data_IF_324767392001
#
_entry.id   IF_324767392001
#
_cell.length_a   1.000
_cell.length_b   1.000
_cell.length_c   1.000
_cell.angle_alpha   90.00
_cell.angle_beta   90.00
_cell.angle_gamma   90.00
#
_symmetry.space_group_name_H-M   'P 1'
#
loop_
_entity.id
_entity.type
_entity.pdbx_description
1 polymer ?
#
# COMPACT_ATOMS: atom_id res chain seq x y z
N UNK A 1 -14.37 14.82 -3.16
CA UNK A 1 -13.87 13.63 -2.97
C UNK A 1 -14.78 13.07 -4.19
N UNK A 2 -15.25 13.44 -5.35
CA UNK A 2 -16.06 13.08 -6.37
C UNK A 2 -14.70 13.30 -7.21
N UNK A 3 -14.34 14.30 -7.22
CA UNK A 3 -12.70 14.93 -8.96
C UNK A 3 -11.82 13.73 -8.39
N UNK A 4 -11.25 13.39 -7.29
CA UNK A 4 -10.36 12.55 -6.78
C UNK A 4 -10.57 11.04 -7.30
N UNK A 5 -12.25 10.52 -6.97
CA UNK A 5 -12.82 9.18 -7.41
C UNK A 5 -12.81 9.15 -8.67
N UNK A 6 -12.82 10.15 -9.63
CA UNK A 6 -12.79 9.88 -11.09
C UNK A 6 -11.40 10.23 -11.27
N UNK A 7 -10.57 10.95 -10.92
CA UNK A 7 -8.87 10.73 -11.14
C UNK A 7 -8.50 9.10 -11.27
N UNK A 8 -8.76 8.57 -10.06
CA UNK A 8 -8.57 7.46 -9.39
C UNK A 8 -9.56 6.21 -10.75
N UNK A 9 -10.62 6.56 -10.91
CA UNK A 9 -11.20 5.57 -12.23
C UNK A 9 -10.51 5.32 -13.01
N UNK A 10 -9.80 6.60 -13.53
CA UNK A 10 -8.74 6.23 -14.75
C UNK A 10 -7.32 5.70 -14.40
N UNK A 11 -6.71 6.08 -12.87
CA UNK A 11 -5.38 5.73 -12.99
C UNK A 11 -5.45 4.65 -12.37
N UNK A 12 -6.30 3.81 -11.75
CA UNK A 12 -6.13 2.21 -11.57
C UNK A 12 -5.69 1.83 -12.91
N UNK A 13 -7.26 1.69 -13.46
CA UNK A 13 -6.92 0.65 -14.94
C UNK A 13 -5.15 1.00 -15.81
N UNK A 14 -4.65 1.68 -16.05
CA UNK A 14 -3.71 2.45 -16.11
C UNK A 14 -2.26 1.68 -15.59
N UNK A 15 -1.89 1.89 -14.16
CA UNK A 15 -1.66 1.09 -13.71
C UNK A 15 -1.54 -0.24 -13.78
N UNK A 16 -2.56 -1.23 -13.40
CA UNK A 16 -2.79 -2.47 -13.50
C UNK A 16 -2.60 -2.84 -15.16
N UNK A 17 -2.68 -2.19 -15.99
CA UNK A 17 -1.88 -1.92 -17.72
C UNK A 17 -0.16 -2.36 -17.43
N UNK A 18 0.02 -0.92 -16.58
CA UNK A 18 1.51 -0.91 -16.52
C UNK A 18 2.26 -2.24 -15.97
N UNK A 19 1.42 -2.82 -14.56
CA UNK A 19 2.00 -3.99 -14.15
C UNK A 19 1.71 -5.56 -15.07
N UNK A 20 0.98 -5.62 -16.02
CA UNK A 20 0.83 -6.24 -16.50
C UNK A 20 1.82 -6.05 -17.70
N UNK A 21 2.10 -5.54 -18.27
CA UNK A 21 3.28 -5.06 -19.63
C UNK A 21 4.53 -6.02 -18.63
N UNK A 22 4.62 -5.09 -17.66
CA UNK A 22 6.16 -5.88 -16.71
C UNK A 22 6.05 -7.04 -16.37
N UNK A 23 5.02 -7.23 -16.32
CA UNK A 23 4.49 -9.02 -16.24
C UNK A 23 4.76 -9.74 -17.70
N UNK A 24 4.14 -9.58 -18.33
CA UNK A 24 4.51 -9.80 -20.17
C UNK A 24 5.92 -9.71 -20.36
N UNK A 25 6.39 -8.67 -20.03
CA UNK A 25 7.63 -8.42 -20.48
C UNK A 25 8.70 -9.73 -19.49
N UNK A 26 8.31 -9.59 -18.27
CA UNK A 26 9.74 -10.29 -17.60
C UNK A 26 8.98 -12.09 -18.05
N UNK A 27 7.50 -12.34 -18.43
CA UNK A 27 7.89 -13.42 -19.31
C UNK A 27 8.61 -13.68 -20.53
N UNK A 28 8.59 -12.84 -21.49
CA UNK A 28 9.44 -12.84 -22.71
C UNK A 28 10.84 -13.03 -22.75
N UNK A 29 11.06 -11.76 -21.89
CA UNK A 29 12.80 -12.28 -21.36
C UNK A 29 13.44 -13.06 -20.47
N UNK A 30 11.92 -14.19 -20.21
CA UNK A 30 12.18 -15.47 -19.27
C UNK A 30 12.75 -14.98 -17.82
N UNK A 31 12.80 -13.93 -17.13
CA UNK A 31 13.34 -13.33 -16.02
C UNK A 31 12.39 -12.91 -15.23
N UNK A 32 11.60 -13.67 -14.89
CA UNK A 32 9.78 -12.98 -14.20
C UNK A 32 10.22 -12.44 -12.69
N UNK A 33 9.80 -11.22 -12.54
CA UNK A 33 9.85 -10.74 -11.11
C UNK A 33 8.55 -10.28 -9.92
N UNK A 34 7.95 -11.26 -10.95
CA UNK A 34 6.70 -11.42 -10.08
C UNK A 34 6.37 -12.53 -9.46
N UNK A 35 5.75 -12.57 -8.27
CA UNK A 35 4.98 -13.53 -7.95
C UNK A 35 3.64 -13.38 -7.40
N UNK A 36 2.42 -14.19 -8.07
CA UNK A 36 1.52 -14.29 -8.06
C UNK A 36 0.72 -13.73 -6.90
N UNK A 37 0.87 -14.35 -5.89
CA UNK A 37 0.44 -14.07 -4.88
C UNK A 37 0.61 -12.81 -3.97
N UNK A 38 2.24 -12.61 -4.26
CA UNK A 38 2.76 -10.89 -3.97
C UNK A 38 2.39 -10.09 -4.98
N UNK A 39 1.69 -9.95 -6.24
CA UNK A 39 1.19 -9.36 -7.08
C UNK A 39 -0.28 -9.16 -6.26
N UNK A 40 -1.42 -9.85 -6.27
CA UNK A 40 -2.38 -9.96 -5.71
C UNK A 40 -2.47 -9.01 -4.39
N UNK A 41 -1.69 -9.38 -3.34
CA UNK A 41 -1.67 -9.03 -2.02
C UNK A 41 -1.49 -7.39 -1.83
N UNK A 42 -0.55 -7.10 -2.96
CA UNK A 42 0.35 -5.28 -3.59
C UNK A 42 -1.18 -4.92 -3.94
N UNK A 43 -1.43 -5.52 -4.89
CA UNK A 43 -2.49 -4.54 -5.44
C UNK A 43 -3.62 -4.26 -4.99
N UNK A 44 -4.01 -5.61 -3.69
CA UNK A 44 -4.87 -5.50 -3.03
C UNK A 44 -4.90 -4.39 -1.95
N UNK A 45 -3.75 -4.15 -1.07
CA UNK A 45 -3.16 -3.09 -0.95
C UNK A 45 -3.43 -1.63 -1.06
N UNK A 46 -3.26 -1.71 -2.32
CA UNK A 46 -3.47 -0.27 -3.40
C UNK A 46 -4.55 0.01 -3.35
N UNK A 47 -5.87 -1.24 -3.81
CA UNK A 47 -7.32 -1.05 -3.27
C UNK A 47 -8.12 -0.78 -2.48
N UNK A 48 -7.63 -1.25 -1.04
CA UNK A 48 -8.13 -0.80 0.00
C UNK A 48 -7.45 0.69 0.69
N UNK A 49 -6.42 1.17 -0.08
CA UNK A 49 -6.08 2.81 0.58
C UNK A 49 -7.09 3.20 -0.58
N UNK A 50 -7.00 2.81 -2.16
CA UNK A 50 -8.01 4.38 -2.58
C UNK A 50 -9.71 4.48 -2.12
N UNK A 51 -9.59 3.14 -1.69
CA UNK A 51 -11.23 3.16 -1.35
C UNK A 51 -11.16 4.08 0.01
N UNK A 52 -10.35 3.63 1.08
CA UNK A 52 -10.47 4.29 2.22
C UNK A 52 -10.28 5.92 2.28
N UNK A 53 -9.38 6.26 1.59
CA UNK A 53 -8.88 7.74 0.73
C UNK A 53 -9.95 8.50 -0.15
N UNK A 54 -10.82 7.83 -0.87
CA UNK A 54 -11.64 8.40 -1.42
C UNK A 54 -13.52 8.41 -0.80
N UNK A 55 -13.57 7.92 0.57
CA UNK A 55 -14.54 7.95 1.48
C UNK A 55 -13.91 8.56 2.69
N UNK A 56 -12.98 9.45 2.42
CA UNK A 56 -12.56 10.55 3.09
C UNK A 56 -12.78 10.78 4.71
N UNK A 57 -12.25 9.03 5.43
CA UNK A 57 -11.62 8.86 6.55
C UNK A 57 -10.58 9.33 7.27
N UNK A 58 -9.30 9.85 6.64
CA UNK A 58 -8.85 10.16 7.29
C UNK A 58 -8.98 11.97 7.98
N UNK A 59 -8.43 11.52 9.56
CA UNK A 59 -8.78 12.99 10.25
C UNK A 59 -7.40 13.94 10.14
N UNK A 60 -7.73 14.89 8.90
CA UNK A 60 -6.66 16.36 8.87
C UNK A 60 -6.71 16.78 10.21
N UNK A 61 -4.93 16.78 10.94
CA UNK A 61 -5.38 17.70 11.98
C UNK A 61 -5.02 19.17 11.55
N UNK A 62 -4.55 19.23 10.14
CA UNK A 62 -4.31 20.97 9.93
C UNK A 62 -4.28 20.68 8.08
N UNK A 63 -5.22 21.18 7.49
CA UNK A 63 -5.50 21.51 5.92
C UNK A 63 -4.06 22.20 5.69
N UNK A 64 -3.66 22.50 4.14
CA UNK A 64 -3.27 23.31 3.42
C UNK A 64 -3.92 24.56 3.42
N UNK A 65 -5.20 24.79 2.64
CA UNK A 65 -6.08 25.73 2.63
C UNK A 65 -6.07 26.40 4.23
N UNK A 66 -6.13 25.84 4.93
CA UNK A 66 -6.34 26.25 6.62
C UNK A 66 -4.50 26.84 7.02
N UNK A 67 -3.47 26.97 6.44
CA UNK A 67 -2.16 27.12 6.73
C UNK A 67 -2.07 28.37 5.52
N UNK A 68 -2.45 28.03 4.47
CA UNK A 68 -2.54 29.41 3.44
C UNK A 68 -3.02 30.57 3.98
N UNK A 69 -4.85 30.32 4.68
CA UNK A 69 -5.42 31.76 4.65
C UNK A 69 -4.64 32.41 6.38
N UNK A 70 -4.11 31.51 7.10
CA UNK A 70 -3.76 32.13 8.32
C UNK A 70 -1.91 32.26 8.76
N UNK A 71 -1.44 31.89 7.54
CA UNK A 71 0.00 32.12 7.30
C UNK A 71 0.50 32.67 6.69
N UNK A 72 -0.02 32.98 5.35
CA UNK A 72 -0.06 33.73 4.05
C UNK A 72 0.87 35.01 4.02
N UNK A 73 1.88 34.83 4.10
CA UNK A 73 2.56 36.86 4.05
C UNK A 73 2.38 37.36 2.65
N UNK A 74 2.17 36.93 1.72
CA UNK A 74 1.91 37.20 0.16
C UNK A 74 0.94 36.84 -0.53
N UNK A 75 0.51 36.61 -1.76
CA UNK A 75 -0.49 36.61 -2.23
C UNK A 75 0.06 36.60 -3.86
N UNK A 76 0.16 35.39 -4.35
CA UNK A 76 0.93 34.87 -5.01
C UNK A 76 0.44 34.62 -6.21
N UNK A 77 0.50 35.21 -7.65
CA UNK A 77 -0.78 34.54 -9.23
C UNK A 77 -0.22 33.49 -9.51
N UNK A 78 -1.14 32.32 -9.72
CA UNK A 78 -0.25 30.62 -10.07
C UNK A 78 0.37 30.87 -11.54
N UNK A 79 1.51 31.55 -11.70
CA UNK A 79 2.30 31.84 -12.87
C UNK A 79 2.98 30.08 -13.38
N UNK A 80 4.21 29.77 -14.37
CA UNK A 80 4.46 28.57 -14.63
C UNK A 80 5.73 28.45 -13.77
N UNK A 81 6.24 29.62 -12.79
CA UNK A 81 7.43 29.62 -12.01
C UNK A 81 7.11 28.77 -10.85
N UNK A 82 5.45 29.45 -10.52
CA UNK A 82 4.99 28.94 -9.15
C UNK A 82 4.74 27.66 -9.07
N UNK A 83 4.42 27.04 -10.46
CA UNK A 83 4.11 25.18 -10.46
C UNK A 83 5.44 25.02 -10.37
N UNK A 84 6.29 25.02 -10.74
CA UNK A 84 7.88 24.71 -10.96
C UNK A 84 8.16 24.43 -9.25
N UNK A 85 8.35 25.64 -8.59
CA UNK A 85 8.57 26.23 -7.47
C UNK A 85 7.69 25.21 -6.52
N UNK A 86 6.87 24.89 -6.61
CA UNK A 86 5.76 24.47 -5.83
C UNK A 86 6.23 22.85 -6.24
N UNK A 87 5.94 22.20 -7.18
CA UNK A 87 7.00 21.02 -7.09
C UNK A 87 7.88 20.67 -6.74
N UNK A 88 9.19 21.69 -7.10
CA UNK A 88 10.01 20.96 -5.97
C UNK A 88 9.87 21.37 -4.31
N UNK A 89 8.77 22.20 -4.03
CA UNK A 89 8.78 22.31 -2.53
C UNK A 89 7.76 21.16 -2.31
N UNK A 90 7.28 20.88 -2.88
CA UNK A 90 6.59 19.38 -2.60
C UNK A 90 7.27 18.44 -2.38
N UNK A 91 8.15 18.13 -3.39
CA UNK A 91 8.93 16.92 -3.45
C UNK A 91 10.49 17.21 -2.34
N UNK A 92 10.65 18.37 -1.77
CA UNK A 92 11.64 18.53 -0.34
C UNK A 92 10.46 18.20 0.84
N UNK A 93 9.54 18.75 0.50
CA UNK A 93 8.91 18.08 1.97
C UNK A 93 8.61 16.64 1.73
N UNK A 94 8.16 16.14 0.44
CA UNK A 94 8.43 15.00 0.11
C UNK A 94 9.59 13.54 1.04
N UNK A 95 10.76 14.66 0.65
CA UNK A 95 11.84 13.66 1.35
C UNK A 95 11.89 13.30 2.97
N UNK A 96 11.63 14.92 3.63
CA UNK A 96 11.61 15.00 4.93
C UNK A 96 10.37 14.13 5.60
N UNK A 97 9.26 13.86 4.80
CA UNK A 97 8.59 12.91 4.93
C UNK A 97 8.66 11.85 5.28
N UNK A 98 9.21 11.48 4.33
CA UNK A 98 10.40 9.75 3.74
C UNK A 98 11.29 9.96 4.77
N UNK A 99 11.90 10.62 5.22
CA UNK A 99 12.84 10.22 6.13
C UNK A 99 12.68 10.33 7.47
N UNK A 100 11.26 11.02 7.69
CA UNK A 100 10.52 10.66 8.95
C UNK A 100 10.19 9.09 9.05
N UNK A 101 9.88 8.74 7.94
CA UNK A 101 9.08 7.47 7.79
C UNK A 101 10.18 6.31 8.06
N UNK A 102 11.14 7.00 7.65
CA UNK A 102 12.34 5.21 7.82
C UNK A 102 13.10 5.53 9.10
N UNK A 103 13.10 6.77 9.67
CA UNK A 103 14.06 7.10 10.89
C UNK A 103 12.89 7.39 12.33
N UNK A 104 11.73 6.57 12.40
CA UNK A 104 10.78 7.34 13.66
C UNK A 104 9.76 6.11 13.37
N UNK A 105 9.74 5.61 14.40
CA UNK A 105 7.95 4.69 14.66
C UNK A 105 6.92 4.77 14.13
N UNK A 106 6.71 6.06 14.72
CA UNK A 106 5.40 6.76 14.37
C UNK A 106 4.92 6.51 12.80
N UNK A 107 6.16 6.94 12.30
CA UNK A 107 5.46 7.26 10.49
C UNK A 107 5.93 6.17 9.94
N UNK A 108 7.00 5.36 10.30
CA UNK A 108 7.61 4.34 9.65
C UNK A 108 5.85 3.05 9.86
N UNK A 109 5.19 3.16 10.24
CA UNK A 109 3.98 2.69 10.97
C UNK A 109 2.88 3.02 9.46
N UNK A 110 3.29 3.66 8.52
CA UNK A 110 2.75 4.29 7.68
C UNK A 110 3.45 4.14 6.35
N UNK A 111 4.50 3.28 6.63
CA UNK A 111 5.36 3.44 5.20
C UNK A 111 5.71 1.56 5.51
N UNK A 112 6.47 1.24 6.49
CA UNK A 112 6.19 -0.27 6.52
C UNK A 112 5.98 -0.90 5.47
N UNK A 113 4.33 -1.04 5.18
CA UNK A 113 3.80 -1.63 4.08
C UNK A 113 4.13 -1.65 2.83
N UNK A 114 4.65 -1.03 2.58
CA UNK A 114 5.47 0.15 1.26
C UNK A 114 6.71 -1.10 1.07
N UNK A 115 7.10 -1.08 1.61
CA UNK A 115 8.38 -2.22 2.21
C UNK A 115 8.18 -3.51 2.12
N UNK A 116 6.99 -3.81 2.51
CA UNK A 116 6.67 -5.13 3.42
C UNK A 116 6.69 -6.24 2.12
N UNK A 117 6.71 -6.18 0.49
CA UNK A 117 6.62 -7.08 -0.30
C UNK A 117 8.27 -7.67 -0.17
N UNK A 118 8.51 -8.97 -0.33
CA UNK A 118 10.01 -9.97 -0.38
C UNK A 118 10.32 -9.35 -1.91
N UNK A 119 9.79 -9.39 -2.54
CA UNK A 119 9.66 -8.97 -4.79
C UNK A 119 9.82 -7.57 -4.74
N UNK A 120 10.43 -7.41 -5.94
CA UNK A 120 10.34 -5.72 -6.33
C UNK A 120 9.91 -5.74 -7.83
N UNK A 121 8.74 -4.86 -7.75
CA UNK A 121 8.13 -4.84 -9.08
C UNK A 121 7.26 -3.82 -9.29
N UNK A 122 6.39 -3.16 -9.96
CA UNK A 122 5.91 -2.37 -10.07
C UNK A 122 4.06 -2.47 -9.12
N UNK A 123 3.90 -3.92 -9.03
CA UNK A 123 2.83 -4.02 -7.81
C UNK A 123 3.72 -3.94 -7.03
N UNK A 124 4.63 -3.90 -6.52
CA UNK A 124 4.84 -3.01 -4.33
C UNK A 124 5.13 -2.02 -5.08
N UNK A 125 5.15 -0.69 -5.86
CA UNK A 125 4.89 0.46 -6.10
C UNK A 125 3.15 0.67 -5.02
N UNK A 126 2.02 -0.43 -5.13
CA UNK A 126 0.90 0.17 -4.57
C UNK A 126 0.70 -0.87 -3.39
N UNK A 127 1.40 -1.14 -2.73
CA UNK A 127 1.68 -1.31 -1.21
C UNK A 127 1.08 0.08 -0.43
N UNK A 128 0.44 0.62 -0.32
CA UNK A 128 0.09 2.07 0.08
C UNK A 128 -0.64 1.76 1.24
N UNK A 129 -0.34 2.63 2.14
CA UNK A 129 -1.29 2.54 3.23
C UNK A 129 -2.47 2.76 3.78
N UNK A 130 -2.97 1.94 4.56
CA UNK A 130 -4.28 2.59 5.32
C UNK A 130 -4.53 3.15 6.92
N UNK A 131 -3.20 2.97 7.74
CA UNK A 131 -2.38 3.14 8.99
C UNK A 131 -2.48 4.64 9.11
N UNK A 132 -2.12 5.41 7.85
CA UNK A 132 -2.20 6.81 7.89
C UNK A 132 -3.75 7.32 8.16
N UNK A 133 -3.91 7.36 9.40
CA UNK A 133 -5.31 7.63 9.63
C UNK A 133 -5.05 9.45 10.00
N UNK A 134 -3.87 9.73 10.49
CA UNK A 134 -3.83 11.43 10.83
C UNK A 134 -3.02 11.84 9.70
N UNK A 135 -4.28 12.90 9.24
CA UNK A 135 -3.11 13.70 7.80
C UNK A 135 -2.47 15.13 8.79
N UNK A 136 -1.07 14.90 8.22
CA UNK A 136 -0.41 15.69 8.57
C UNK A 136 0.62 16.50 7.99
N UNK A 137 0.55 16.19 6.57
CA UNK A 137 1.67 16.40 5.86
C UNK A 137 1.30 18.07 5.37
N UNK A 138 0.18 18.67 5.30
CA UNK A 138 0.26 20.06 5.11
C UNK A 138 1.13 21.19 6.46
N UNK A 139 1.33 20.40 7.16
CA UNK A 139 2.95 20.99 8.58
C UNK A 139 3.89 21.03 7.50
N UNK A 140 4.23 20.21 6.91
CA UNK A 140 6.00 19.98 6.11
C UNK A 140 5.40 21.14 4.16
N UNK A 141 4.60 21.35 4.12
CA UNK A 141 3.91 22.97 3.18
C UNK A 141 3.82 24.12 4.02
N UNK A 142 4.59 24.36 5.34
CA UNK A 142 4.05 25.24 6.11
C UNK A 142 5.53 26.82 5.06
N UNK A 143 6.31 26.09 3.98
CA UNK A 143 7.00 27.36 4.17
C UNK A 143 6.59 27.58 2.49
N UNK A 144 5.92 27.00 1.76
CA UNK A 144 4.75 26.98 0.84
C UNK A 144 3.49 27.89 1.28
N UNK A 145 3.04 27.76 2.00
CA UNK A 145 1.74 28.16 2.55
C UNK A 145 2.18 29.44 2.99
N UNK A 146 3.32 30.17 3.91
CA UNK A 146 4.28 31.24 4.34
C UNK A 146 4.31 32.25 2.56
N UNK A 147 4.74 31.62 1.87
CA UNK A 147 5.07 32.51 0.91
C UNK A 147 3.61 32.49 -0.14
N UNK A 148 2.43 32.03 0.17
CA UNK A 148 1.10 31.94 -0.45
C UNK A 148 1.15 31.71 -1.74
N UNK A 149 1.45 30.44 -1.52
CA UNK A 149 1.31 28.83 -3.22
C UNK A 149 -0.26 28.99 -3.17
N UNK A 150 -0.63 29.11 -4.38
CA UNK A 150 -2.35 28.25 -4.21
C UNK A 150 -2.26 27.73 -4.14
N UNK A 151 -3.82 27.33 -3.52
CA UNK A 151 -4.24 25.79 -3.04
C UNK A 151 -4.30 24.73 -4.08
N UNK A 152 -5.08 25.55 -5.10
CA UNK A 152 -4.75 24.62 -6.62
C UNK A 152 -3.48 24.49 -7.20
N UNK A 153 -2.84 24.80 -7.24
CA UNK A 153 -1.64 24.51 -7.16
C UNK A 153 -1.34 23.22 -6.55
N UNK A 154 -0.98 23.17 -5.33
CA UNK A 154 -1.14 22.19 -4.61
C UNK A 154 -1.24 20.87 -4.81
N UNK A 155 -2.81 21.31 -4.67
CA UNK A 155 -3.94 20.08 -4.82
C UNK A 155 -4.00 19.29 -6.40
N UNK A 156 -3.30 19.73 -7.47
CA UNK A 156 -3.06 19.26 -8.74
C UNK A 156 -1.85 18.59 -8.70
N UNK A 157 -0.71 19.12 -8.22
CA UNK A 157 0.57 18.83 -8.08
C UNK A 157 0.81 17.81 -7.05
N UNK A 158 0.25 17.45 -6.06
CA UNK A 158 0.25 16.47 -5.00
C UNK A 158 -0.05 15.03 -5.78
N UNK A 159 -0.93 14.49 -6.33
CA UNK A 159 -1.12 13.35 -6.76
C UNK A 159 -0.01 13.27 -8.28
N UNK A 160 0.28 14.21 -9.05
CA UNK A 160 1.12 13.94 -10.43
C UNK A 160 2.27 13.43 -9.52
N UNK A 161 2.89 14.22 -8.44
CA UNK A 161 3.72 14.12 -7.74
C UNK A 161 3.94 12.41 -7.30
N UNK A 162 2.99 12.31 -6.55
CA UNK A 162 2.64 10.80 -6.18
C UNK A 162 2.79 9.73 -7.35
N UNK A 163 1.83 10.26 -7.89
CA UNK A 163 1.69 8.78 -9.49
C UNK A 163 3.47 9.21 -10.31
N UNK A 164 4.13 10.22 -10.25
CA UNK A 164 5.44 9.93 -10.93
C UNK A 164 6.39 9.44 -10.52
N UNK A 165 5.51 8.30 -8.91
CA UNK A 165 7.06 7.71 -8.41
C UNK A 165 6.71 5.84 -8.78
N UNK A 166 5.70 5.91 -9.55
CA UNK A 166 5.50 4.71 -9.82
C UNK A 166 6.53 4.02 -10.73
N UNK A 167 7.06 4.50 -11.47
CA UNK A 167 7.81 4.05 -12.66
C UNK A 167 9.25 3.38 -11.91
N UNK A 168 9.70 3.21 -11.22
CA UNK A 168 11.03 3.39 -10.95
C UNK A 168 10.83 1.92 -9.89
N UNK A 169 9.38 1.41 -9.72
CA UNK A 169 9.38 -0.20 -9.23
C UNK A 169 10.00 -0.93 -9.88
N UNK A 170 11.57 -1.15 -10.49
CA UNK A 170 11.43 -2.56 -11.56
C UNK A 170 12.47 -2.70 -11.52
N UNK A 171 12.62 -3.88 -11.24
CA UNK A 171 14.10 -4.83 -11.39
C UNK A 171 14.91 -4.61 -13.03
N UNK A 172 13.33 -4.60 -14.14
CA UNK A 172 14.24 -4.48 -15.22
C UNK A 172 15.23 -3.39 -16.11
N UNK A 173 15.11 -1.94 -15.27
CA UNK A 173 16.00 -1.25 -15.87
C UNK A 173 17.17 -1.35 -14.76
N UNK A 174 18.90 -1.15 -15.41
CA UNK A 174 19.68 -1.14 -14.87
C UNK A 174 19.96 0.10 -14.30
N UNK A 175 21.59 0.41 -14.34
CA UNK A 175 21.88 2.18 -13.27
C UNK A 175 21.26 3.28 -14.88
N UNK A 176 21.18 4.49 -14.63
CA UNK A 176 20.99 4.85 -16.01
C UNK A 176 21.49 6.08 -15.91
N UNK A 177 23.31 6.39 -15.84
CA UNK A 177 24.41 7.19 -15.54
C UNK A 177 23.87 8.61 -15.18
N UNK A 178 23.95 9.46 -15.88
CA UNK A 178 23.99 11.19 -15.04
C UNK A 178 22.50 11.27 -14.94
N UNK A 179 21.50 10.64 -14.90
CA UNK A 179 20.28 10.77 -14.79
C UNK A 179 20.06 10.26 -12.79
N UNK A 180 20.90 9.73 -12.69
CA UNK A 180 20.76 9.69 -11.20
C UNK A 180 21.94 9.66 -9.90
N UNK A 181 22.00 11.30 -10.63
CA UNK A 181 22.72 12.69 -9.82
C UNK A 181 21.35 13.67 -9.83
N UNK A 182 20.28 13.49 -11.03
CA UNK A 182 19.10 14.27 -11.14
C UNK A 182 18.01 13.95 -10.23
N UNK A 183 17.33 13.07 -10.81
CA UNK A 183 16.42 12.13 -10.53
C UNK A 183 16.52 10.56 -9.97
N UNK A 184 15.47 10.04 -9.21
CA UNK A 184 15.46 8.94 -8.60
C UNK A 184 14.59 7.96 -9.67
N UNK A 185 16.04 7.16 -9.70
CA UNK A 185 16.16 5.97 -10.71
C UNK A 185 15.54 4.48 -10.30
N UNK A 186 14.96 3.50 -11.23
CA UNK A 186 14.89 2.10 -10.74
C UNK A 186 16.18 1.54 -10.02
N UNK A 187 17.46 1.67 -9.98
CA UNK A 187 18.80 1.32 -9.15
C UNK A 187 18.70 2.11 -8.09
N UNK A 188 18.02 3.15 -7.51
CA UNK A 188 18.40 3.87 -6.31
C UNK A 188 17.56 3.49 -6.16
N UNK A 189 15.99 3.05 -6.29
CA UNK A 189 14.92 2.71 -5.37
C UNK A 189 14.86 1.70 -5.57
N UNK A 190 15.84 0.49 -5.79
CA UNK A 190 16.25 -0.75 -5.53
C UNK A 190 16.54 -0.66 -3.90
N UNK A 191 17.52 0.05 -4.11
CA UNK A 191 18.53 0.16 -2.76
C UNK A 191 17.87 0.73 -1.54
N UNK A 192 16.84 1.26 -2.08
CA UNK A 192 15.59 2.07 -1.11
C UNK A 192 14.89 1.36 -0.08
N UNK A 193 14.81 0.08 -1.32
CA UNK A 193 13.65 -0.81 -0.83
C UNK A 193 14.37 -1.59 -0.29
N UNK A 194 15.71 -1.79 0.11
CA UNK A 194 16.74 -3.28 0.77
C UNK A 194 16.96 -3.20 1.85
N UNK A 195 17.04 -4.53 2.10
CA UNK A 195 17.12 -4.88 3.68
C UNK A 195 18.32 -5.05 4.32
N UNK A 196 19.66 -5.01 2.74
CA UNK A 196 20.81 -5.24 3.38
C UNK A 196 21.59 -3.90 4.09
N UNK A 197 22.29 -4.17 5.06
CA UNK A 197 23.25 -3.51 5.69
C UNK A 197 23.68 -2.31 5.31
N UNK A 198 24.13 -2.41 4.15
CA UNK A 198 25.01 -1.51 3.26
C UNK A 198 23.68 -0.14 2.57
N UNK A 199 22.21 -0.89 2.43
CA UNK A 199 21.70 0.02 1.90
C UNK A 199 20.08 0.19 2.87
N UNK A 200 19.68 -0.19 4.24
CA UNK A 200 19.08 0.46 4.72
C UNK A 200 19.18 2.13 5.23
N UNK A 201 17.68 2.66 5.21
CA UNK A 201 17.77 3.91 5.47
C UNK A 201 18.74 4.62 4.39
N UNK A 202 18.59 4.02 3.07
CA UNK A 202 19.36 5.03 2.32
C UNK A 202 18.00 5.67 1.02
N UNK A 203 18.40 6.92 0.24
CA UNK A 203 17.82 6.72 -1.07
C UNK A 203 16.50 7.18 -0.84
N UNK A 204 16.22 8.39 -0.06
CA UNK A 204 15.19 8.71 0.44
C UNK A 204 14.27 9.50 0.27
N UNK A 205 14.79 10.37 -1.56
CA UNK A 205 14.09 11.45 -2.68
C UNK A 205 12.96 10.79 -3.59
N UNK A 206 12.27 11.60 -3.77
CA UNK A 206 10.80 10.71 -4.26
C UNK A 206 10.98 11.50 -6.06
N UNK A 207 11.35 11.99 -6.54
CA UNK A 207 11.19 12.72 -7.85
C UNK A 207 12.70 13.00 -7.91
N UNK A 208 13.29 14.12 -7.03
CA UNK A 208 14.53 14.45 -7.11
C UNK A 208 15.75 13.66 -5.96
N UNK A 209 16.70 12.89 -6.28
CA UNK A 209 17.59 12.52 -5.66
C UNK A 209 18.80 13.65 -5.06
N UNK A 210 19.09 14.44 -5.59
CA UNK A 210 19.82 15.78 -4.93
C UNK A 210 19.40 15.55 -3.75
N UNK A 211 18.14 15.73 -3.01
CA UNK A 211 18.29 15.63 -1.78
C UNK A 211 19.28 14.57 -0.89
N UNK A 212 19.22 13.31 -1.55
CA UNK A 212 19.96 12.30 -0.74
C UNK A 212 21.59 12.80 -0.76
N UNK A 213 22.15 13.42 -1.76
CA UNK A 213 23.39 14.24 -2.07
C UNK A 213 23.68 14.85 -0.39
N UNK A 214 22.64 15.68 -0.50
CA UNK A 214 22.87 16.88 -0.07
C UNK A 214 22.96 16.79 1.74
N UNK A 215 21.72 15.62 1.69
CA UNK A 215 21.65 15.10 3.31
C UNK A 215 22.47 13.82 3.50
N UNK A 216 23.37 13.23 2.99
CA UNK A 216 23.76 12.35 3.09
C UNK A 216 23.53 10.81 3.13
N UNK A 217 22.17 10.89 2.95
CA UNK A 217 21.37 9.47 2.52
C UNK A 217 21.53 8.86 1.11
N UNK A 218 22.19 8.90 0.22
CA UNK A 218 22.68 8.79 -1.19
C UNK A 218 23.51 7.60 -1.05
N UNK A 219 23.11 6.33 -1.72
CA UNK A 219 23.34 5.19 -1.64
C UNK A 219 23.71 4.39 -3.06
N UNK A 220 25.07 4.23 -3.70
CA UNK A 220 24.50 4.13 -5.12
C UNK A 220 24.08 1.86 -4.81
N UNK A 221 23.53 1.13 -6.04
CA UNK A 221 23.65 0.18 -6.15
C UNK A 221 24.75 -0.28 -6.43
N UNK A 222 25.44 -1.74 -5.60
CA UNK A 222 26.59 -2.50 -5.59
C UNK A 222 26.39 -3.24 -6.68
N UNK A 223 27.16 -3.82 -7.04
CA UNK A 223 27.31 -5.30 -8.21
C UNK A 223 27.85 -6.17 -7.37
N UNK A 224 28.45 -6.01 -6.12
CA UNK A 224 28.97 -7.04 -5.44
C UNK A 224 27.68 -7.54 -4.24
N UNK A 225 27.06 -6.27 -4.24
CA UNK A 225 25.92 -6.44 -2.96
C UNK A 225 24.39 -6.41 -3.41
N UNK A 226 23.92 -7.22 -3.93
CA UNK A 226 22.48 -7.70 -4.60
C UNK A 226 21.84 -7.00 -3.56
N UNK A 227 20.72 -6.56 -3.96
CA UNK A 227 19.63 -5.66 -3.41
C UNK A 227 18.98 -6.67 -3.01
N UNK A 228 18.23 -7.31 -1.29
CA UNK A 228 17.59 -8.46 -1.06
C UNK A 228 16.22 -7.09 -0.27
N UNK A 229 14.74 -7.82 -0.77
CA UNK A 229 13.92 -7.03 0.05
C UNK A 229 13.06 -7.76 1.17
N UNK A 230 12.03 -6.69 1.18
CA UNK A 230 10.76 -7.36 2.45
C UNK A 230 11.63 -6.30 3.96
N UNK A 231 11.08 -6.58 5.12
CA UNK A 231 11.35 -5.61 5.88
C UNK A 231 12.04 -7.10 6.91
N UNK A 232 13.10 -6.33 7.56
CA UNK A 232 13.56 -7.12 8.58
C UNK A 232 12.96 -8.13 9.76
N UNK A 233 11.76 -7.50 9.84
CA UNK A 233 10.52 -8.50 10.80
C UNK A 233 9.66 -8.60 9.84
N UNK A 234 10.16 -9.98 8.72
CA UNK A 234 8.56 -10.34 7.35
C UNK A 234 7.46 -9.84 8.30
N UNK A 235 6.53 -9.93 7.37
CA UNK A 235 5.28 -9.86 7.33
C UNK A 235 4.32 -11.08 7.41
N UNK A 236 4.91 -12.31 7.17
CA UNK A 236 4.54 -13.45 7.20
C UNK A 236 3.27 -13.53 6.82
N UNK A 237 2.41 -12.82 5.91
CA UNK A 237 1.02 -12.35 5.85
C UNK A 237 0.90 -12.13 4.68
N UNK A 238 -0.21 -12.85 3.47
CA UNK A 238 -0.37 -11.73 2.01
C UNK A 238 -1.65 -10.60 2.79
N UNK A 239 -2.24 -10.54 3.72
CA UNK A 239 -3.21 -9.97 3.97
C UNK A 239 -2.66 -8.31 4.28
N UNK A 240 -3.15 -7.37 3.36
CA UNK A 240 -2.45 -6.24 3.05
C UNK A 240 -2.96 -5.40 4.71
N UNK A 241 -4.60 -5.38 5.03
CA UNK A 241 -4.79 -4.90 6.05
C UNK A 241 -4.37 -5.40 7.62
N UNK A 242 -3.39 -6.12 7.65
CA UNK A 242 -2.25 -7.22 8.56
C UNK A 242 -1.56 -6.11 9.12
N UNK A 243 -1.14 -6.24 7.45
CA UNK A 243 0.65 -5.90 7.52
C UNK A 243 0.67 -4.36 7.78
N UNK A 244 -0.49 -3.73 7.53
CA UNK A 244 -0.78 -2.20 7.96
C UNK A 244 -0.67 -1.82 9.50
N UNK A 245 -1.38 -2.79 10.38
CA UNK A 245 -1.30 -2.53 11.93
C UNK A 245 -0.18 -3.28 12.66
N UNK A 246 0.62 -4.81 11.79
CA UNK A 246 1.35 -5.32 12.86
C UNK A 246 2.64 -4.62 13.17
N UNK A 247 3.26 -3.44 12.67
CA UNK A 247 3.83 -2.82 13.42
C UNK A 247 3.55 -1.65 14.70
N UNK A 248 2.33 -1.32 14.23
CA UNK A 248 1.87 -0.19 15.23
C UNK A 248 1.47 -1.39 16.58
N UNK A 249 0.95 -2.87 16.66
CA UNK A 249 0.51 -3.89 17.35
C UNK A 249 1.70 -3.88 17.88
N UNK A 250 2.83 -4.14 17.10
CA UNK A 250 4.32 -4.44 17.76
C UNK A 250 4.43 -3.55 19.20
N UNK A 251 4.47 -1.92 18.75
CA UNK A 251 4.62 -1.18 19.88
C UNK A 251 4.05 -1.08 20.48
N UNK A 252 2.39 -1.51 20.19
CA UNK A 252 1.25 -1.22 21.51
C UNK A 252 2.15 -2.25 22.76
N UNK A 253 2.02 -3.69 22.14
CA UNK A 253 2.62 -4.78 23.11
C UNK A 253 3.59 -4.27 23.40
N UNK A 254 4.81 -3.29 23.33
CA UNK A 254 5.94 -3.02 24.09
C UNK A 254 6.04 -2.16 25.01
N UNK A 255 4.94 -1.61 24.66
CA UNK A 255 4.63 -0.33 25.63
C UNK A 255 3.48 -0.65 26.64
N UNK A 256 2.43 -1.63 26.61
CA UNK A 256 2.39 -2.01 27.15
C UNK A 256 2.64 -2.78 28.39
N UNK A 257 3.89 -3.65 27.59
CA UNK A 257 4.91 -5.07 28.66
C UNK A 257 5.71 -3.97 29.49
N UNK A 258 6.49 -3.18 28.89
CA UNK A 258 7.61 -2.20 29.38
C UNK A 258 7.42 -2.13 30.82
N UNK A 259 8.38 -1.73 31.95
CA UNK A 259 7.90 -1.23 33.35
C UNK A 259 7.89 0.14 33.39
N UNK A 260 8.67 0.40 32.80
CA UNK A 260 9.39 2.01 32.66
C UNK A 260 8.02 3.16 32.02
N UNK A 261 7.97 4.01 32.61
CA UNK A 261 6.44 5.13 32.03
C UNK A 261 6.88 6.07 31.22
N UNK A 262 8.72 6.06 31.36
CA UNK A 262 8.93 7.10 29.74
C UNK A 262 8.65 6.02 28.74
N UNK A 263 9.76 4.68 29.04
CA UNK A 263 9.48 4.12 27.96
C UNK A 263 8.46 3.70 27.08
N UNK A 264 6.51 3.62 28.07
CA UNK A 264 5.65 3.79 27.19
C UNK A 264 5.58 5.32 26.50
N UNK A 265 5.81 5.94 26.68
CA UNK A 265 5.71 7.66 25.93
C UNK A 265 6.28 7.70 24.96
N UNK A 266 7.73 7.34 24.90
CA UNK A 266 8.89 7.94 24.18
C UNK A 266 8.65 7.15 22.77
N UNK A 267 8.62 5.52 23.21
CA UNK A 267 8.16 4.68 21.88
C UNK A 267 8.27 4.80 20.91
N UNK A 268 6.74 5.70 20.62
CA UNK A 268 6.36 6.25 19.32
C UNK A 268 7.18 7.07 18.87
N UNK A 269 8.09 7.81 19.22
CA UNK A 269 8.88 8.90 18.70
C UNK A 269 10.72 8.40 18.65
N UNK A 270 10.76 7.33 19.05
CA UNK A 270 12.14 6.52 19.16
C UNK A 270 12.51 6.10 17.75
N UNK A 271 13.96 5.60 17.58
CA UNK A 271 14.14 5.33 16.48
C UNK A 271 13.49 3.66 15.72
N UNK A 272 13.38 3.73 14.62
CA UNK A 272 12.66 2.25 14.00
C UNK A 272 13.67 0.81 14.64
N UNK A 273 12.94 -0.03 15.22
CA UNK A 273 14.29 -0.67 15.59
C UNK A 273 13.97 -0.65 17.04
N UNK A 274 13.99 0.01 17.80
CA UNK A 274 14.23 0.59 19.01
C UNK A 274 13.36 0.04 19.77
N UNK A 275 13.53 -0.62 20.97
CA UNK A 275 12.26 -1.12 21.72
C UNK A 275 13.07 -1.16 23.52
N UNK A 276 12.06 -0.92 24.61
CA UNK A 276 12.50 -0.75 26.11
C UNK A 276 13.26 -2.02 26.56
N UNK A 277 14.68 -2.02 27.18
CA UNK A 277 15.44 -2.79 27.48
C UNK A 277 14.82 -4.06 28.13
N UNK A 278 14.24 -3.71 29.32
CA UNK A 278 13.08 -5.24 29.97
C UNK A 278 13.05 -6.06 28.97
N UNK A 279 11.79 -5.28 27.56
CA UNK A 279 11.10 -5.85 26.68
C UNK A 279 12.01 -6.94 25.99
N UNK A 280 12.81 -5.67 25.49
CA UNK A 280 14.07 -6.49 24.77
C UNK A 280 14.84 -7.83 25.23
N UNK A 281 14.91 -7.86 25.96
CA UNK A 281 15.46 -8.99 27.16
C UNK A 281 14.51 -10.13 27.62
N UNK A 282 12.93 -10.19 28.18
CA UNK A 282 11.61 -10.75 28.18
C UNK A 282 11.12 -11.05 27.16
N UNK A 283 11.33 -10.78 26.35
CA UNK A 283 10.34 -10.69 24.77
C UNK A 283 10.62 -10.19 23.69
N UNK A 284 11.59 -11.22 23.60
CA UNK A 284 12.75 -11.24 22.13
C UNK A 284 12.14 -11.36 20.96
N UNK A 285 12.15 -10.88 19.95
CA UNK A 285 11.65 -10.77 18.50
C UNK A 285 12.68 -10.73 17.72
N UNK A 286 12.13 -11.87 16.63
CA UNK A 286 12.95 -13.04 15.79
C UNK A 286 13.27 -11.56 14.58
N UNK A 287 14.58 -11.21 14.21
CA UNK A 287 14.95 -10.67 12.90
C UNK A 287 15.53 -11.22 11.90
N UNK A 288 15.57 -10.92 10.76
CA UNK A 288 16.76 -11.83 9.60
C UNK A 288 17.65 -11.04 9.55
N UNK A 289 18.83 -12.11 9.90
CA UNK A 289 20.11 -11.80 10.57
C UNK A 289 20.95 -11.73 9.10
N UNK A 290 20.54 -12.90 8.06
CA UNK A 290 21.30 -12.89 7.14
C UNK A 290 20.21 -12.94 5.73
N UNK A 291 20.35 -12.16 5.10
CA UNK A 291 19.64 -11.18 4.15
C UNK A 291 19.67 -12.40 2.50
N UNK A 292 20.81 -13.09 2.85
CA UNK A 292 20.96 -13.66 1.04
C UNK A 292 20.01 -15.50 1.47
N UNK A 293 20.11 -15.72 2.42
CA UNK A 293 19.71 -17.41 3.07
C UNK A 293 17.90 -17.04 3.84
N UNK A 294 17.14 -15.99 4.03
CA UNK A 294 16.18 -15.97 4.78
C UNK A 294 15.30 -16.51 3.52
N UNK A 295 14.30 -17.39 4.27
CA UNK A 295 13.36 -18.16 3.51
C UNK A 295 12.11 -17.31 2.94
N UNK A 296 11.55 -16.66 1.65
CA UNK A 296 10.66 -15.61 1.62
C UNK A 296 9.19 -16.59 1.91
N UNK A 297 8.33 -15.58 1.75
CA UNK A 297 6.66 -16.10 2.74
C UNK A 297 5.69 -16.56 1.40
N UNK A 298 6.16 -17.99 1.48
CA UNK A 298 5.77 -18.58 0.44
C UNK A 298 5.02 -19.64 0.93
N UNK A 299 3.39 -19.83 1.47
CA UNK A 299 2.42 -21.11 1.81
C UNK A 299 2.29 -22.00 0.51
N UNK A 300 2.04 -23.02 0.60
CA UNK A 300 1.89 -24.33 -0.29
C UNK A 300 0.60 -23.94 -1.19
N UNK A 301 0.63 -23.51 -2.66
CA UNK A 301 -0.72 -23.26 -3.23
C UNK A 301 -0.94 -23.76 -4.41
N UNK A 302 -1.86 -24.39 -5.21
CA UNK A 302 -1.95 -25.04 -6.34
C UNK A 302 -2.12 -23.52 -7.05
N UNK A 303 -2.36 -24.29 -8.81
CA UNK A 303 -2.21 -23.26 -9.64
C UNK A 303 -3.73 -22.94 -9.67
N UNK A 304 -4.65 -23.88 -9.36
CA UNK A 304 -6.20 -23.45 -9.48
C UNK A 304 -6.42 -22.47 -8.53
N UNK A 305 -6.04 -22.65 -7.45
CA UNK A 305 -5.73 -21.28 -5.93
C UNK A 305 -5.63 -19.96 -6.26
N UNK A 306 -4.40 -19.80 -6.85
CA UNK A 306 -3.90 -19.09 -7.59
C UNK A 306 -4.54 -18.05 -9.03
N UNK A 307 -5.35 -18.78 -9.51
CA UNK A 307 -6.87 -18.59 -10.10
C UNK A 307 -7.50 -17.87 -9.37
N UNK A 308 -8.04 -18.58 -8.35
CA UNK A 308 -9.22 -17.98 -7.40
C UNK A 308 -9.04 -17.17 -6.96
N UNK A 309 -7.44 -16.49 -6.30
CA UNK A 309 -7.01 -15.15 -5.75
C UNK A 309 -6.93 -14.25 -6.77
N UNK A 310 -6.72 -14.82 -8.02
CA UNK A 310 -6.51 -13.92 -9.02
C UNK A 310 -8.29 -13.01 -9.69
N UNK A 311 -8.92 -14.04 -9.34
CA UNK A 311 -10.44 -13.92 -9.33
C UNK A 311 -10.71 -12.99 -8.42
N UNK A 312 -10.73 -13.40 -7.36
CA UNK A 312 -11.37 -12.44 -6.14
C UNK A 312 -10.71 -11.06 -6.36
N UNK A 313 -9.27 -10.60 -6.98
CA UNK A 313 -9.11 -9.64 -7.09
C UNK A 313 -9.62 -9.31 -8.13
N UNK A 314 -9.77 -9.51 -9.70
CA UNK A 314 -10.40 -8.57 -10.91
C UNK A 314 -11.85 -8.46 -10.25
N UNK A 315 -12.48 -9.37 -9.78
CA UNK A 315 -13.93 -8.80 -9.22
C UNK A 315 -13.98 -8.04 -8.20
N UNK A 316 -13.20 -7.78 -7.26
CA UNK A 316 -13.32 -7.20 -6.23
C UNK A 316 -12.70 -5.15 -7.16
N UNK A 317 -11.93 -5.58 -7.92
CA UNK A 317 -10.87 -4.15 -8.64
C UNK A 317 -12.64 -3.88 -9.17
N UNK A 318 -13.01 -4.48 -10.13
CA UNK A 318 -14.29 -4.38 -11.03
C UNK A 318 -15.17 -3.66 -10.33
N UNK A 319 -15.63 -4.28 -8.96
CA UNK A 319 -16.87 -3.98 -7.73
C UNK A 319 -16.11 -2.44 -7.06
N UNK A 320 -15.01 -1.90 -7.24
CA UNK A 320 -14.66 -0.59 -6.64
C UNK A 320 -14.60 0.30 -8.03
N UNK A 321 -14.15 -0.15 -8.86
CA UNK A 321 -14.28 1.10 -10.46
C UNK A 321 -15.69 1.28 -10.69
N UNK A 322 -16.89 0.62 -10.77
CA UNK A 322 -17.95 0.56 -10.58
C UNK A 322 -18.73 1.23 -9.24
N UNK A 323 -17.61 1.38 -7.84
CA UNK A 323 -18.27 2.42 -6.43
C UNK A 323 -17.67 3.75 -7.28
N UNK A 324 -16.33 3.73 -7.77
CA UNK A 324 -16.13 5.27 -8.59
C UNK A 324 -16.79 5.40 -9.55
N UNK A 325 -17.47 5.09 -10.77
CA UNK A 325 -17.98 5.31 -11.53
C UNK A 325 -19.28 5.86 -10.73
N UNK A 326 -20.14 5.47 -9.89
CA UNK A 326 -21.48 5.94 -9.49
C UNK A 326 -21.42 6.28 -8.49
N UNK A 327 -20.00 7.25 -7.71
CA UNK A 327 -19.87 7.35 -6.70
C UNK A 327 -20.53 8.37 -6.12
N UNK A 328 -21.48 9.46 -6.81
CA UNK A 328 -22.41 10.16 -6.65
C UNK A 328 -23.55 9.95 -6.21
N UNK A 329 -24.12 8.83 -7.16
CA UNK A 329 -25.29 8.28 -6.63
C UNK A 329 -25.44 7.54 -5.78
N UNK A 330 -24.53 6.75 -5.19
CA UNK A 330 -24.62 5.85 -3.98
C UNK A 330 -25.10 6.66 -2.54
N UNK A 331 -24.44 8.35 -2.40
CA UNK A 331 -24.55 8.47 -1.43
C UNK A 331 -23.81 8.28 -0.39
N UNK A 332 -23.83 8.75 0.67
CA UNK A 332 -22.41 8.44 1.49
C UNK A 332 -22.25 7.08 2.52
N UNK A 333 -23.78 6.83 2.92
CA UNK A 333 -24.32 5.31 3.88
C UNK A 333 -23.64 4.69 2.71
N UNK A 334 -24.08 4.93 1.38
CA UNK A 334 -24.26 3.66 0.75
C UNK A 334 -22.58 3.07 0.30
N UNK A 335 -21.96 4.42 0.15
CA UNK A 335 -20.32 4.27 -0.47
C UNK A 335 -19.63 3.69 0.63
N UNK A 336 -20.08 3.78 2.40
CA UNK A 336 -19.42 3.22 3.43
C UNK A 336 -19.60 2.23 3.56
N UNK A 337 -20.98 1.65 2.80
CA UNK A 337 -21.23 -0.02 2.82
C UNK A 337 -21.03 -0.64 1.87
N UNK A 338 -20.48 0.13 0.75
CA UNK A 338 -20.34 -0.92 -0.67
C UNK A 338 -18.07 -0.50 -0.27
N UNK A 339 -17.53 0.32 0.23
CA UNK A 339 -16.31 0.38 0.73
C UNK A 339 -15.92 -0.62 1.68
N UNK A 340 -17.24 -0.59 2.55
CA UNK A 340 -17.14 -2.51 3.94
C UNK A 340 -17.03 -3.38 2.80
N UNK A 341 -17.65 -3.63 1.68
CA UNK A 341 -17.99 -4.90 1.46
C UNK A 341 -16.54 -5.53 0.63
N UNK A 342 -15.72 -4.01 0.45
CA UNK A 342 -14.77 -4.16 -0.81
C UNK A 342 -13.48 -4.63 0.54
N UNK A 343 -13.40 -3.89 1.53
CA UNK A 343 -12.32 -3.96 2.59
C UNK A 343 -12.55 -5.53 3.66
N UNK A 344 -13.64 -5.97 3.81
CA UNK A 344 -13.75 -7.32 4.21
C UNK A 344 -13.32 -8.72 2.72
N UNK A 345 -14.44 -8.33 1.76
CA UNK A 345 -13.59 -9.11 0.90
C UNK A 345 -12.11 -9.26 0.81
N UNK A 346 -11.89 -8.25 0.55
CA UNK A 346 -9.83 -7.79 0.54
C UNK A 346 -9.27 -8.83 1.82
N UNK A 347 -9.83 -8.39 2.88
CA UNK A 347 -9.61 -9.58 4.44
C UNK A 347 -9.67 -10.58 4.19
N UNK A 348 -11.15 -11.14 3.27
CA UNK A 348 -11.04 -12.71 3.22
C UNK A 348 -10.34 -13.30 2.57
N UNK A 349 -10.17 -12.94 1.17
CA UNK A 349 -9.38 -13.57 0.51
C UNK A 349 -8.03 -13.83 0.49
N UNK A 350 -7.65 -12.55 0.86
CA UNK A 350 -5.93 -12.57 1.23
C UNK A 350 -5.38 -13.08 2.54
N UNK A 351 -6.78 -13.38 3.61
CA UNK A 351 -6.54 -14.38 4.93
C UNK A 351 -6.59 -15.30 4.25
N UNK A 352 -7.68 -15.99 3.41
CA UNK A 352 -7.43 -17.20 2.78
C UNK A 352 -6.30 -17.72 2.21
N UNK A 353 -5.39 -17.09 1.31
CA UNK A 353 -4.07 -17.19 0.60
C UNK A 353 -3.39 -17.51 1.80
N UNK A 354 -3.58 -16.71 2.73
CA UNK A 354 -2.47 -17.39 4.27
C UNK A 354 -3.05 -18.80 4.50
N UNK A 355 -3.66 -19.23 3.93
CA UNK A 355 -4.69 -20.88 4.67
C UNK A 355 -5.09 -20.91 5.83
N UNK A 356 -5.42 -19.84 6.17
CA UNK A 356 -5.99 -19.29 7.80
C UNK A 356 -7.11 -20.26 7.82
N UNK A 357 -7.71 -21.08 8.71
CA UNK A 357 -8.95 -22.25 8.65
C UNK A 357 -10.43 -20.94 8.75
N UNK A 358 -9.89 -19.84 9.56
CA UNK A 358 -11.15 -18.86 9.95
C UNK A 358 -11.52 -17.88 8.61
N UNK A 359 -10.79 -18.01 7.56
CA UNK A 359 -10.70 -17.39 6.07
C UNK A 359 -12.11 -17.81 5.78
N UNK A 360 -12.64 -19.25 5.47
CA UNK A 360 -13.63 -19.34 5.13
C UNK A 360 -15.01 -19.00 5.80
N UNK A 361 -14.85 -18.29 6.78
CA UNK A 361 -15.79 -18.21 7.78
C UNK A 361 -16.26 -16.67 7.29
N UNK A 362 -15.29 -15.72 7.42
CA UNK A 362 -15.04 -14.34 6.51
C UNK A 362 -15.99 -14.81 4.83
N UNK A 363 -15.48 -15.17 4.40
CA UNK A 363 -16.23 -15.60 3.05
C UNK A 363 -17.67 -15.71 3.10
N UNK A 364 -17.56 -16.70 3.65
CA UNK A 364 -19.54 -17.29 3.80
C UNK A 364 -20.21 -16.37 4.68
N UNK A 365 -19.58 -15.48 5.51
CA UNK A 365 -20.68 -13.99 6.53
C UNK A 365 -20.49 -12.99 5.13
N UNK A 366 -19.78 -12.98 4.36
CA UNK A 366 -19.83 -11.65 3.73
C UNK A 366 -20.46 -12.14 2.06
N UNK A 367 -20.72 -13.74 1.76
CA UNK A 367 -21.37 -14.07 0.13
C UNK A 367 -22.53 -13.79 1.03
N UNK A 368 -23.16 -14.45 2.22
CA UNK A 368 -24.22 -14.52 2.69
C UNK A 368 -24.96 -13.00 2.94
N UNK A 369 -23.98 -12.28 3.28
CA UNK A 369 -24.28 -10.79 3.51
C UNK A 369 -25.13 -9.98 2.35
N UNK A 370 -24.34 -10.25 1.24
CA UNK A 370 -23.77 -9.74 0.05
C UNK A 370 -25.15 -10.12 -0.74
N UNK A 371 -25.74 -11.34 -0.77
CA UNK A 371 -26.88 -12.35 -1.49
C UNK A 371 -27.81 -11.31 -0.57
N UNK A 372 -28.00 -11.42 0.79
CA UNK A 372 -29.25 -10.58 1.27
C UNK A 372 -29.27 -9.33 1.00
N UNK A 373 -28.46 -8.65 0.72
CA UNK A 373 -28.33 -7.18 0.19
C UNK A 373 -29.26 -7.55 -0.98
N UNK A 374 -28.66 -7.68 -2.12
CA UNK A 374 -29.30 -8.04 -3.10
C UNK A 374 -30.45 -8.54 -2.93
N UNK A 375 -30.91 -9.40 -2.04
CA UNK A 375 -32.37 -9.77 -2.36
C UNK A 375 -32.98 -8.52 -1.38
N UNK A 376 -32.56 -7.69 -0.56
CA UNK A 376 -33.61 -6.63 -0.08
C UNK A 376 -33.67 -5.47 -0.59
N UNK A 377 -32.64 -5.22 -1.40
CA UNK A 377 -32.60 -3.51 -2.42
C UNK A 377 -33.42 -4.23 -4.07
N UNK A 378 -33.03 -5.77 -4.45
CA UNK A 378 -33.29 -6.12 -5.30
C UNK A 378 -32.14 -5.32 -6.48
N UNK A 379 -31.40 -5.05 -6.25
CA UNK A 379 -30.10 -3.87 -6.65
C UNK A 379 -29.04 -4.09 -6.26
N UNK A 380 -27.86 -3.91 -7.05
CA UNK A 380 -26.33 -3.66 -6.19
C UNK A 380 -26.24 -2.30 -6.66
N UNK A 381 -26.53 -1.04 -5.68
CA UNK A 381 -25.89 -0.11 -6.04
C UNK A 381 -26.28 0.19 -7.28
N UNK A 382 -27.66 0.34 -7.86
CA UNK A 382 -27.92 0.89 -8.82
C UNK A 382 -27.09 0.25 -10.25
N UNK A 383 -26.35 -0.94 -10.04
CA UNK A 383 -25.79 -1.55 -11.14
C UNK A 383 -27.04 -2.14 -12.18
N UNK A 384 -28.00 -2.50 -11.60
CA UNK A 384 -29.25 -3.01 -12.67
C UNK A 384 -29.41 -2.00 -13.78
N UNK A 385 -29.33 -0.28 -13.69
CA UNK A 385 -29.39 0.41 -14.71
C UNK A 385 -28.32 0.57 -15.59
N UNK A 386 -27.08 -0.20 -15.31
CA UNK A 386 -25.60 0.18 -16.55
C UNK A 386 -26.10 -1.37 -17.03
N UNK A 387 -26.17 -2.31 -16.55
CA UNK A 387 -25.68 -3.86 -16.64
C UNK A 387 -26.96 -4.55 -16.16
N UNK A 388 -27.69 -5.05 -17.77
CA UNK A 388 -28.97 -5.79 -17.55
C UNK A 388 -28.34 -7.41 -16.79
N UNK A 389 -28.99 -6.96 -15.90
CA UNK A 389 -28.72 -8.45 -14.63
C UNK A 389 -27.57 -8.77 -13.70
N UNK A 390 -26.78 -7.08 -13.99
CA UNK A 390 -25.90 -7.21 -13.04
C UNK A 390 -25.91 -7.19 -11.95
N UNK A 391 -26.65 -7.30 -11.13
CA UNK A 391 -27.08 -7.69 -9.19
C UNK A 391 -26.78 -9.50 -9.80
N UNK A 392 -27.33 -9.86 -10.16
CA UNK A 392 -27.22 -11.36 -10.64
C UNK A 392 -25.97 -11.87 -10.94
N UNK A 393 -25.15 -11.30 -11.54
CA UNK A 393 -23.52 -11.05 -11.71
C UNK A 393 -22.63 -11.10 -10.27
N UNK A 394 -23.36 -10.23 -9.76
CA UNK A 394 -22.65 -9.73 -8.61
C UNK A 394 -23.32 -11.22 -7.34
N UNK A 395 -24.77 -11.70 -8.11
CA UNK A 395 -24.41 -12.92 -7.12
C UNK A 395 -24.29 -13.80 -7.07
N UNK A 396 -23.82 -14.42 -8.42
CA UNK A 396 -23.05 -15.42 -8.67
C UNK A 396 -21.43 -15.02 -8.34
N UNK A 397 -20.66 -14.23 -8.18
CA UNK A 397 -19.91 -13.80 -7.41
C UNK A 397 -19.72 -13.73 -6.24
N UNK A 398 -21.01 -13.62 -5.34
CA UNK A 398 -20.76 -14.20 -3.91
C UNK A 398 -21.07 -15.63 -3.67
N UNK A 399 -21.95 -16.48 -4.79
CA UNK A 399 -21.53 -17.63 -4.59
C UNK A 399 -20.63 -18.57 -5.03
N UNK A 400 -20.17 -18.33 -5.54
CA UNK A 400 -18.44 -18.47 -6.08
C UNK A 400 -17.40 -18.06 -4.52
N UNK A 401 -17.63 -16.56 -4.56
CA UNK A 401 -16.82 -16.65 -3.12
C UNK A 401 -17.14 -17.65 -1.96
N UNK A 402 -18.44 -17.83 -1.77
CA UNK A 402 -18.78 -18.81 -0.32
C UNK A 402 -18.19 -20.52 -0.79
N UNK A 403 -18.28 -20.52 -2.05
CA UNK A 403 -17.95 -22.37 -2.50
C UNK A 403 -16.20 -22.32 -2.42
N UNK A 404 -15.96 -21.74 -3.11
CA UNK A 404 -14.71 -21.24 -2.98
C UNK A 404 -14.17 -21.33 -1.66
N UNK A 405 -14.26 -20.05 -0.78
CA UNK A 405 -13.63 -20.28 0.72
C UNK A 405 -13.78 -21.71 1.06
N UNK A 406 -14.85 -22.76 0.90
CA UNK A 406 -14.95 -23.95 1.95
C UNK A 406 -14.27 -24.75 0.96
N UNK A 407 -14.17 -24.47 -0.35
CA UNK A 407 -13.65 -25.86 -1.41
C UNK A 407 -11.87 -25.72 -0.79
N UNK A 408 -11.01 -24.50 -0.92
CA UNK A 408 -10.17 -23.96 -0.65
C UNK A 408 -9.31 -24.30 0.71
N UNK A 409 -10.27 -23.85 1.85
CA UNK A 409 -9.77 -24.39 3.33
C UNK A 409 -10.24 -26.00 3.39
N UNK A 410 -11.18 -26.65 3.01
CA UNK A 410 -11.15 -27.85 3.75
C UNK A 410 -10.77 -28.99 2.56
N UNK A 411 -10.71 -28.67 0.47
CA UNK A 411 -10.93 -29.66 0.21
C UNK A 411 -9.16 -30.15 -0.70
N UNK A 412 -8.90 -28.85 -1.37
CA UNK A 412 -8.07 -28.62 -2.03
C UNK A 412 -6.80 -28.90 -0.74
N UNK A 413 -6.37 -28.64 0.38
CA UNK A 413 -5.32 -28.96 1.35
C UNK A 413 -5.27 -30.53 1.09
N UNK A 414 -6.24 -31.41 0.86
CA UNK A 414 -6.20 -32.69 0.89
C UNK A 414 -5.19 -33.61 -0.32
N UNK A 415 -5.29 -32.71 -1.25
CA UNK A 415 -4.48 -32.84 -3.13
C UNK A 415 -3.23 -32.17 -2.83
N UNK A 416 -2.44 -31.58 -2.02
CA UNK A 416 -1.51 -30.90 -2.23
C UNK A 416 -0.61 -31.89 -1.22
N UNK A 417 -0.69 -32.41 -0.11
CA UNK A 417 0.27 -33.45 1.11
C UNK A 417 -0.62 -33.91 1.22
N UNK A 418 -0.65 -35.19 0.36
CA UNK A 418 -1.25 -36.95 1.18
C UNK A 418 -0.44 -37.29 2.11
N UNK A 419 0.74 -36.51 2.88
CA UNK A 419 1.50 -37.60 3.91
C UNK A 419 1.28 -36.41 5.17
N UNK A 420 0.43 -35.68 5.36
CA UNK A 420 0.11 -35.30 6.20
C UNK A 420 -1.06 -35.87 7.15
N UNK A 421 -1.66 -36.76 6.60
CA UNK A 421 -3.34 -37.35 7.09
C UNK A 421 -2.84 -38.72 7.24
N UNK A 422 -1.85 -38.84 7.89
CA UNK A 422 -1.81 -40.57 8.92
C UNK A 422 -1.68 -40.36 10.46
#
# INVERSE_FOLDING_TARGET
MESYATALLYATPFFIGLVLVEILYGRFVKNQKHNVMDTVSSLSSGLTNVVKDSLGLVLILVSYPFLLEHLALLEIKSTWLVWVVAFIALDFAGYWNHRLSHHINFFWNQHVIHHSSEEFNLACALRQPISNLLGYYALLLIPAAVLGVPEKVIAILAPIHLFAQFWYHTQHIGKMGWLEYVIVTPSQHRVHHAINKEYIDKNLGQIFCVWDRMFGTFQEELDEVPPQYGVLKPAETWNPIIINFQHLWRLMQDAWRTRNYLDKMRIWFMPTGWRPKDVKIKYPVKIIENVYNFKKYQPETSTVFKGYALFQLIMTTMLMLFMFYNYSEIGFDGLLLFGAYIFVGIYGYTTLMDRKSYAVWIEVIRGVAGLALIYLTSDWFGLDGFLPLGSYWVAVYFLITIFGGIYFTFFEKSLISPDLVS
#
